data_IF_811994089754
#
_entry.id   IF_811994089754
#
_cell.length_a   1.000
_cell.length_b   1.000
_cell.length_c   1.000
_cell.angle_alpha   90.00
_cell.angle_beta   90.00
_cell.angle_gamma   90.00
#
_symmetry.space_group_name_H-M   'P 1'
#
loop_
_entity.id
_entity.type
_entity.pdbx_description
1 polymer ?
#
# COMPACT_ATOMS: atom_id res chain seq x y z
N UNK A 1 51.49 -43.82 3.20
CA UNK A 1 51.58 -42.49 3.31
C UNK A 1 50.93 -41.39 2.49
N UNK A 2 49.39 -41.21 2.25
CA UNK A 2 48.82 -40.38 2.84
C UNK A 2 48.67 -39.13 1.94
N UNK A 3 47.32 -39.47 1.23
CA UNK A 3 46.86 -38.31 0.45
C UNK A 3 46.05 -37.28 1.11
N UNK A 4 45.98 -35.90 0.53
CA UNK A 4 45.64 -35.12 0.93
C UNK A 4 43.81 -34.74 0.95
N UNK A 5 43.54 -34.75 2.16
CA UNK A 5 41.99 -34.07 2.54
C UNK A 5 41.35 -32.89 1.42
N UNK A 6 40.28 -33.56 0.88
CA UNK A 6 39.23 -32.46 0.69
C UNK A 6 38.36 -32.01 1.63
N UNK A 7 38.75 -30.97 1.77
CA UNK A 7 37.63 -30.06 2.46
C UNK A 7 36.40 -29.40 1.64
N UNK A 8 35.19 -30.31 1.68
CA UNK A 8 34.03 -29.44 0.90
C UNK A 8 33.47 -28.52 2.03
N UNK A 9 33.33 -27.07 1.67
CA UNK A 9 32.76 -26.08 1.99
C UNK A 9 31.82 -26.41 1.65
N UNK A 10 30.10 -26.97 2.11
CA UNK A 10 29.01 -27.12 2.11
C UNK A 10 28.22 -25.34 2.35
N UNK A 11 28.52 -24.59 1.13
CA UNK A 11 28.18 -23.32 1.21
C UNK A 11 26.55 -23.60 0.73
N UNK A 12 25.55 -23.52 2.43
CA UNK A 12 24.21 -23.42 2.16
C UNK A 12 23.83 -22.34 1.20
N UNK A 13 23.50 -22.44 0.48
CA UNK A 13 22.64 -21.64 -0.45
C UNK A 13 21.09 -20.87 0.38
N UNK A 14 20.95 -20.09 1.31
CA UNK A 14 20.23 -19.62 1.60
C UNK A 14 19.30 -19.19 0.19
N UNK A 15 18.36 -20.27 0.04
CA UNK A 15 17.39 -20.13 -1.20
C UNK A 15 16.48 -19.07 -0.60
N UNK A 16 17.04 -17.71 -0.82
CA UNK A 16 16.28 -16.74 -0.79
C UNK A 16 14.68 -16.56 -1.67
N UNK A 17 13.79 -17.59 -0.82
CA UNK A 17 12.31 -17.80 -1.13
C UNK A 17 11.94 -16.34 -1.51
N UNK A 18 11.86 -16.24 -2.81
CA UNK A 18 11.26 -14.85 -3.55
C UNK A 18 9.58 -14.86 -2.99
N UNK A 19 9.71 -13.41 -1.75
CA UNK A 19 8.60 -13.19 -1.66
C UNK A 19 6.83 -12.75 -2.59
N UNK A 20 6.14 -13.47 -2.47
CA UNK A 20 4.92 -13.53 -3.45
C UNK A 20 4.06 -13.63 -3.43
N UNK A 21 2.67 -12.72 -3.84
CA UNK A 21 1.45 -12.47 -3.79
C UNK A 21 0.70 -12.83 -4.34
N UNK A 22 0.00 -13.58 -4.63
CA UNK A 22 -0.54 -14.00 -6.48
C UNK A 22 -2.07 -14.44 -6.48
N UNK A 23 -2.69 -14.49 -7.47
CA UNK A 23 -4.12 -14.93 -7.52
C UNK A 23 -3.81 -15.74 -8.21
N UNK A 24 -4.51 -17.40 -7.77
CA UNK A 24 -4.42 -18.71 -8.94
C UNK A 24 -6.04 -18.31 -8.98
N UNK A 25 -6.00 -18.23 -10.59
CA UNK A 25 -7.50 -17.97 -11.01
C UNK A 25 -8.24 -19.56 -11.52
N UNK A 26 -7.18 -20.30 -11.37
CA UNK A 26 -8.02 -21.80 -11.68
C UNK A 26 -8.67 -22.05 -10.56
N UNK A 27 -8.47 -21.61 -9.43
CA UNK A 27 -8.96 -22.15 -8.33
C UNK A 27 -9.44 -20.99 -7.00
N UNK A 28 -9.73 -19.60 -7.55
CA UNK A 28 -10.21 -18.67 -7.08
C UNK A 28 -9.68 -18.67 -5.62
N UNK A 29 -8.28 -18.15 -5.60
CA UNK A 29 -7.61 -18.14 -4.44
C UNK A 29 -6.56 -17.29 -4.68
N UNK A 30 -6.12 -16.72 -2.99
CA UNK A 30 -4.86 -16.32 -3.32
C UNK A 30 -4.20 -17.24 -2.79
N UNK A 31 -2.50 -16.73 -3.15
CA UNK A 31 -1.56 -17.59 -2.85
C UNK A 31 -0.40 -16.77 -2.49
N UNK A 32 0.34 -16.63 -0.87
CA UNK A 32 0.81 -16.30 -0.21
C UNK A 32 2.52 -16.78 -0.66
N UNK A 33 3.77 -16.74 -0.96
CA UNK A 33 4.92 -17.55 -1.02
C UNK A 33 4.47 -19.26 -1.62
N UNK A 34 3.67 -19.28 -2.71
CA UNK A 34 3.20 -20.54 -3.18
C UNK A 34 2.13 -21.13 -2.68
N UNK A 35 1.92 -20.35 -1.38
CA UNK A 35 0.63 -21.62 -0.56
C UNK A 35 -0.57 -20.57 -0.30
N UNK A 36 -1.54 -21.85 -0.32
CA UNK A 36 -2.76 -21.20 -0.11
C UNK A 36 -3.16 -20.25 0.95
N UNK A 37 -4.05 -19.12 0.80
CA UNK A 37 -3.62 -17.59 1.72
C UNK A 37 -5.28 -17.13 1.76
N UNK A 38 -5.61 -16.99 2.49
CA UNK A 38 -7.15 -16.06 2.88
C UNK A 38 -6.52 -15.20 3.95
N UNK A 39 -6.61 -13.84 3.59
CA UNK A 39 -6.27 -12.52 4.53
C UNK A 39 -8.21 -12.12 5.18
N UNK A 40 -7.86 -11.91 6.28
CA UNK A 40 -9.61 -11.08 6.96
C UNK A 40 -8.78 -10.01 7.35
N UNK A 41 -8.99 -8.75 6.82
CA UNK A 41 -9.07 -7.45 7.24
C UNK A 41 -9.78 -6.67 7.78
N UNK A 42 -9.58 -6.03 8.48
CA UNK A 42 -10.11 -4.51 8.94
C UNK A 42 -9.63 -3.49 8.63
N UNK A 43 -10.99 -1.80 8.44
CA UNK A 43 -9.93 -0.93 8.06
C UNK A 43 -9.20 0.06 9.06
N UNK A 44 -8.29 0.54 9.45
CA UNK A 44 -8.27 1.61 11.01
C UNK A 44 -6.98 2.87 9.68
N UNK A 45 -7.51 3.71 10.11
CA UNK A 45 -6.98 5.26 9.57
C UNK A 45 -6.10 5.77 10.46
N UNK A 46 -4.63 5.58 10.38
CA UNK A 46 -3.48 6.39 11.21
C UNK A 46 -3.75 7.62 11.46
N UNK A 47 -4.69 8.45 10.62
CA UNK A 47 -4.76 9.38 10.42
C UNK A 47 -5.55 10.34 11.42
N UNK A 48 -6.55 9.27 11.61
CA UNK A 48 -7.43 9.29 12.94
C UNK A 48 -7.16 8.98 14.11
N UNK A 49 -5.76 8.47 14.66
CA UNK A 49 -5.25 7.99 15.33
C UNK A 49 -4.27 8.60 16.12
N UNK A 50 -4.05 8.92 17.55
CA UNK A 50 -2.52 10.13 17.71
C UNK A 50 -1.23 8.58 17.61
N UNK A 51 -0.33 8.86 17.35
CA UNK A 51 0.58 7.91 16.56
C UNK A 51 0.86 7.01 18.09
N UNK A 52 0.96 7.05 19.68
CA UNK A 52 0.80 7.02 20.48
C UNK A 52 0.32 5.43 20.66
N UNK A 53 -1.05 5.66 20.64
CA UNK A 53 -1.59 4.67 20.36
C UNK A 53 -2.20 3.51 18.76
N UNK A 54 -1.17 3.94 18.06
CA UNK A 54 -1.34 3.30 16.73
C UNK A 54 -1.20 1.77 16.87
N UNK A 55 -0.13 1.23 17.85
CA UNK A 55 0.46 0.27 18.28
C UNK A 55 -0.32 -0.68 18.84
N UNK A 56 -1.29 -0.04 20.13
CA UNK A 56 -2.68 -0.70 20.56
C UNK A 56 -3.49 -0.96 20.04
N UNK A 57 -3.67 -0.18 18.24
CA UNK A 57 -5.05 -0.36 17.88
C UNK A 57 -4.52 -1.40 17.11
N UNK A 58 -3.31 -1.67 16.56
CA UNK A 58 -2.95 -2.84 15.38
C UNK A 58 -3.02 -4.04 16.14
N UNK A 59 -2.38 -3.84 17.76
CA UNK A 59 -2.88 -5.38 18.25
C UNK A 59 -3.78 -5.96 18.62
N UNK A 60 -4.78 -4.91 18.81
CA UNK A 60 -6.15 -5.27 19.69
C UNK A 60 -6.71 -6.32 17.71
N UNK A 61 -6.45 -5.43 16.46
CA UNK A 61 -6.97 -6.17 15.59
C UNK A 61 -6.27 -7.23 15.55
N UNK A 62 -5.15 -7.66 15.81
CA UNK A 62 -4.14 -9.04 15.90
C UNK A 62 -5.34 -9.74 16.50
N UNK A 63 -5.39 -9.68 17.69
CA UNK A 63 -6.16 -10.40 19.08
C UNK A 63 -7.42 -10.79 18.15
N UNK A 64 -8.28 -10.03 17.28
CA UNK A 64 -9.28 -9.85 16.61
C UNK A 64 -9.09 -11.64 15.72
N UNK A 65 -7.95 -11.74 15.26
CA UNK A 65 -8.22 -12.71 14.42
C UNK A 65 -7.57 -12.07 13.23
N UNK A 66 -7.63 -10.55 13.09
CA UNK A 66 -7.00 -10.04 11.81
C UNK A 66 -6.08 -10.66 11.54
N UNK A 67 -5.16 -10.32 10.14
CA UNK A 67 -4.10 -10.90 9.65
C UNK A 67 -3.88 -10.24 8.67
N UNK A 68 -4.73 -9.17 8.24
CA UNK A 68 -4.47 -7.88 7.51
C UNK A 68 -5.07 -6.85 7.83
N UNK A 69 -4.42 -5.65 7.50
CA UNK A 69 -5.33 -4.32 7.70
C UNK A 69 -5.20 -3.73 6.21
N UNK A 70 -6.46 -2.22 5.82
CA UNK A 70 -6.80 -1.69 5.04
C UNK A 70 -6.24 -0.33 5.73
N UNK A 71 -5.59 0.72 5.46
CA UNK A 71 -5.32 2.28 5.25
C UNK A 71 -5.73 2.56 4.36
N UNK A 72 -6.23 4.27 4.31
CA UNK A 72 -5.92 5.25 3.23
C UNK A 72 -4.95 5.94 3.62
N UNK A 73 -4.60 6.88 2.30
CA UNK A 73 -3.64 7.72 2.54
C UNK A 73 -3.90 8.98 2.36
N UNK A 74 -4.48 10.21 3.22
CA UNK A 74 -4.79 11.54 2.83
C UNK A 74 -3.86 12.33 2.35
N UNK A 75 -3.96 12.85 1.03
CA UNK A 75 -3.48 13.67 0.34
C UNK A 75 -3.06 15.01 0.94
N UNK A 76 -4.30 15.79 1.54
CA UNK A 76 -4.36 17.12 2.39
C UNK A 76 -3.90 17.30 3.63
N UNK A 77 -3.19 15.68 4.59
CA UNK A 77 -3.06 15.69 5.39
C UNK A 77 -1.25 15.76 5.18
N UNK A 78 -1.18 15.31 4.14
CA UNK A 78 0.56 15.13 3.76
C UNK A 78 0.87 16.82 3.14
N UNK A 79 0.42 16.96 2.66
CA UNK A 79 0.42 18.16 1.62
C UNK A 79 -0.42 19.31 1.89
N UNK A 80 -0.72 19.63 2.94
CA UNK A 80 -1.19 21.25 3.09
C UNK A 80 -0.98 22.13 2.64
N UNK A 81 0.17 22.50 2.34
CA UNK A 81 0.73 23.49 1.38
C UNK A 81 0.76 22.92 -0.33
N UNK A 82 1.21 23.40 -0.95
CA UNK A 82 1.85 22.90 -2.40
C UNK A 82 3.52 22.97 -2.35
N UNK A 83 3.83 21.46 -2.49
CA UNK A 83 5.18 21.09 -2.27
C UNK A 83 6.14 20.75 -0.56
N UNK A 84 4.70 21.17 0.35
CA UNK A 84 5.42 21.07 2.00
C UNK A 84 4.78 19.55 2.31
N UNK A 85 5.52 18.71 2.28
CA UNK A 85 5.03 17.53 2.67
C UNK A 85 5.39 17.22 4.14
N UNK A 86 4.61 16.08 4.50
CA UNK A 86 4.74 15.56 6.06
C UNK A 86 4.86 14.19 6.06
N UNK A 87 5.37 14.01 6.98
CA UNK A 87 5.68 12.32 7.04
C UNK A 87 5.99 12.10 8.40
N UNK A 88 6.04 12.96 9.19
CA UNK A 88 6.56 12.67 10.77
C UNK A 88 5.57 12.59 11.69
N UNK A 89 5.93 12.40 13.10
CA UNK A 89 5.31 12.09 14.16
C UNK A 89 3.80 11.59 13.74
N UNK A 90 2.53 12.31 13.48
CA UNK A 90 1.13 11.23 13.32
C UNK A 90 1.00 11.21 11.25
N UNK A 91 1.91 12.11 10.91
CA UNK A 91 2.18 11.94 9.65
C UNK A 91 2.88 10.66 9.01
N UNK A 92 3.55 9.72 9.61
CA UNK A 92 4.33 8.69 9.44
C UNK A 92 4.08 7.29 9.00
N UNK A 93 3.13 7.58 7.90
CA UNK A 93 2.49 6.35 7.31
C UNK A 93 3.43 5.52 7.37
N UNK A 94 5.18 5.72 7.21
CA UNK A 94 5.58 4.21 6.74
C UNK A 94 5.71 3.90 8.43
N UNK A 95 6.00 4.55 9.29
CA UNK A 95 6.05 3.80 10.50
C UNK A 95 5.04 2.89 10.96
N UNK A 96 3.97 4.07 10.90
CA UNK A 96 2.79 3.12 11.12
C UNK A 96 2.33 1.52 10.58
N UNK A 97 3.04 1.78 9.02
CA UNK A 97 3.19 0.45 8.11
C UNK A 97 4.09 -0.72 8.80
N UNK A 98 4.80 -0.05 9.34
CA UNK A 98 6.11 -1.21 9.68
C UNK A 98 5.39 -1.70 10.87
N UNK A 99 5.08 -0.75 12.18
CA UNK A 99 4.37 -1.05 12.71
C UNK A 99 3.32 -2.39 12.91
N UNK A 100 2.75 -2.40 11.84
CA UNK A 100 1.90 -3.77 11.30
C UNK A 100 2.82 -4.69 11.56
N UNK A 101 3.55 -4.69 10.43
CA UNK A 101 4.68 -5.59 10.50
C UNK A 101 5.34 -5.99 11.29
N UNK A 102 5.67 -5.59 12.08
CA UNK A 102 6.09 -6.10 13.25
C UNK A 102 5.16 -6.91 14.47
N UNK A 103 3.70 -6.55 14.08
CA UNK A 103 2.73 -7.38 14.57
C UNK A 103 2.53 -8.67 13.49
N UNK A 104 3.18 -8.84 12.67
CA UNK A 104 2.53 -9.47 11.43
C UNK A 104 1.33 -9.30 10.83
N UNK A 105 0.89 -8.58 10.86
CA UNK A 105 -0.25 -8.22 9.98
C UNK A 105 0.70 -7.76 8.51
N UNK A 106 -0.39 -7.96 7.45
CA UNK A 106 -0.06 -7.61 5.95
C UNK A 106 -1.16 -6.49 5.94
N UNK A 107 -1.01 -5.62 4.65
CA UNK A 107 -1.19 -4.28 4.50
C UNK A 107 -1.80 -4.51 3.01
N UNK A 108 -3.09 -3.62 3.39
CA UNK A 108 -3.82 -3.50 2.03
C UNK A 108 -3.79 -1.56 1.78
N UNK A 109 -2.86 -1.21 0.96
CA UNK A 109 -3.01 0.18 0.72
C UNK A 109 -3.56 0.44 -0.07
N UNK A 110 -4.26 1.70 0.51
CA UNK A 110 -4.97 2.88 -0.51
C UNK A 110 -4.65 3.99 -0.70
N UNK A 111 -4.09 4.32 -1.62
CA UNK A 111 -2.75 5.73 -1.13
C UNK A 111 -3.56 6.98 -2.47
N UNK A 112 -4.77 6.43 -2.26
CA UNK A 112 -5.56 8.13 -2.85
C UNK A 112 -5.16 8.20 -4.33
N UNK A 113 -5.39 9.41 -5.03
CA UNK A 113 -5.13 10.83 -4.31
C UNK A 113 -7.00 11.23 -3.22
N UNK A 114 -7.63 10.34 -4.15
CA UNK A 114 -9.16 10.66 -3.96
C UNK A 114 -9.32 9.49 -2.95
N UNK A 115 -9.93 9.28 -1.44
CA UNK A 115 -9.94 8.33 -0.98
C UNK A 115 -11.77 8.33 -0.15
N UNK A 116 -12.49 9.86 -0.43
CA UNK A 116 -13.42 9.74 0.75
C UNK A 116 -12.95 9.53 1.65
N UNK A 117 -13.75 8.08 2.33
CA UNK A 117 -13.03 8.22 3.75
C UNK A 117 -14.05 9.04 4.78
N UNK A 118 -15.22 10.11 4.25
CA UNK A 118 -15.59 10.86 5.37
C UNK A 118 -14.57 11.69 5.66
N UNK A 119 -13.61 12.08 4.98
CA UNK A 119 -12.39 12.78 5.15
C UNK A 119 -12.46 14.24 4.57
N UNK A 120 -11.99 15.16 5.29
CA UNK A 120 -12.15 17.00 4.37
C UNK A 120 -11.83 16.56 2.81
N UNK A 121 -12.61 16.93 2.26
CA UNK A 121 -12.55 17.53 0.46
C UNK A 121 -12.42 15.67 0.20
N UNK A 122 -12.92 14.80 0.92
CA UNK A 122 -12.20 13.00 0.43
C UNK A 122 -10.70 12.90 0.18
N UNK A 123 -9.81 14.28 1.07
CA UNK A 123 -8.57 13.53 1.11
C UNK A 123 -7.75 14.79 -0.04
N UNK A 124 -8.74 15.48 -0.66
CA UNK A 124 -7.67 16.47 -1.78
C UNK A 124 -7.71 17.54 -1.33
N UNK A 125 -6.42 17.75 -1.48
CA UNK A 125 -5.76 19.12 -0.72
C UNK A 125 -6.91 20.52 -1.12
N UNK A 126 -7.06 21.45 -0.49
CA UNK A 126 -7.95 22.63 -0.80
C UNK A 126 -7.16 23.76 -1.61
N UNK A 127 -5.56 23.55 -1.81
CA UNK A 127 -4.97 24.74 -2.52
C UNK A 127 -5.41 24.13 -4.15
N UNK A 128 -5.62 22.77 -4.22
CA UNK A 128 -5.98 22.42 -5.64
C UNK A 128 -7.33 23.55 -6.32
N UNK A 129 -8.14 23.57 -5.56
CA UNK A 129 -9.18 24.95 -5.81
C UNK A 129 -8.58 26.42 -5.55
N UNK A 130 -7.38 26.74 -6.30
CA UNK A 130 -7.16 27.47 -6.34
C UNK A 130 -7.31 28.24 -7.38
N UNK A 131 -6.89 27.46 -8.55
CA UNK A 131 -7.51 27.36 -10.28
C UNK A 131 -8.64 26.94 -10.07
N UNK A 132 -9.67 28.02 -10.29
CA UNK A 132 -11.31 27.84 -10.36
C UNK A 132 -11.74 27.00 -11.70
N UNK A 133 -10.94 27.14 -12.83
CA UNK A 133 -11.34 26.33 -13.62
C UNK A 133 -10.77 24.81 -14.09
N UNK A 134 -10.65 24.14 -12.32
CA UNK A 134 -9.78 23.36 -12.32
C UNK A 134 -11.16 22.01 -11.99
N UNK A 135 -11.18 20.88 -13.04
CA UNK A 135 -12.16 19.87 -12.36
C UNK A 135 -11.41 18.68 -12.06
N UNK A 136 -11.90 18.28 -10.37
CA UNK A 136 -11.28 17.38 -10.13
C UNK A 136 -11.24 16.31 -9.98
N UNK A 137 -10.82 15.26 -9.92
CA UNK A 137 -11.18 13.63 -10.51
C UNK A 137 -11.60 13.47 -11.66
N UNK A 138 -10.98 14.11 -12.27
CA UNK A 138 -11.09 14.24 -14.13
C UNK A 138 -9.83 14.07 -14.73
N UNK A 139 -10.06 14.17 -16.13
CA UNK A 139 -8.76 13.98 -16.67
C UNK A 139 -8.42 15.12 -17.21
N UNK A 140 -8.44 16.38 -16.67
CA UNK A 140 -8.06 18.06 -16.24
C UNK A 140 -6.17 17.50 -16.15
N UNK A 141 -5.94 18.31 -17.25
CA UNK A 141 -4.24 18.32 -17.26
C UNK A 141 -3.46 18.84 -16.03
N UNK A 142 -3.95 19.63 -15.00
CA UNK A 142 -3.81 20.42 -13.93
C UNK A 142 -3.95 19.78 -13.01
N UNK A 143 -4.97 18.86 -12.94
CA UNK A 143 -5.41 17.94 -11.72
C UNK A 143 -4.85 16.69 -12.00
N UNK A 144 -4.60 15.79 -13.06
CA UNK A 144 -2.98 14.91 -13.15
C UNK A 144 -2.11 15.49 -12.51
N UNK A 145 -1.27 16.78 -13.49
CA UNK A 145 0.06 17.53 -12.79
C UNK A 145 -0.07 17.04 -11.64
N UNK A 146 -0.74 17.94 -10.58
CA UNK A 146 -0.78 17.20 -9.66
C UNK A 146 -0.74 16.60 -9.05
N UNK A 147 -1.81 15.21 -8.80
CA UNK A 147 -2.07 13.81 -8.96
C UNK A 147 -0.79 13.29 -8.89
N UNK A 148 0.50 13.12 -10.10
CA UNK A 148 1.50 13.02 -10.75
C UNK A 148 2.92 13.19 -9.82
N UNK A 149 2.70 14.80 -9.59
CA UNK A 149 3.44 14.81 -8.53
C UNK A 149 3.28 14.65 -6.89
N UNK A 150 2.10 14.16 -6.17
CA UNK A 150 1.55 13.73 -5.38
C UNK A 150 2.53 12.27 -5.08
N UNK A 151 1.64 11.10 -6.27
CA UNK A 151 2.44 9.97 -6.34
C UNK A 151 3.68 10.08 -6.40
N UNK A 152 4.14 10.79 -7.03
CA UNK A 152 6.06 10.90 -7.16
C UNK A 152 6.71 11.13 -5.93
N UNK A 153 6.16 11.58 -4.79
CA UNK A 153 6.28 11.66 -3.37
C UNK A 153 6.27 10.07 -2.42
N UNK A 154 4.76 10.35 -2.59
CA UNK A 154 4.42 8.92 -2.08
C UNK A 154 4.98 7.55 -2.26
N UNK A 155 4.93 7.33 -3.78
CA UNK A 155 5.01 5.63 -3.93
C UNK A 155 6.76 5.28 -3.55
N UNK A 156 7.66 6.68 -4.00
CA UNK A 156 9.39 6.03 -3.36
C UNK A 156 9.52 5.64 -1.87
N UNK A 157 8.50 6.09 -1.01
CA UNK A 157 8.49 5.90 0.45
C UNK A 157 8.10 4.42 0.51
N UNK A 158 6.76 4.39 -0.33
CA UNK A 158 6.06 2.74 0.04
C UNK A 158 6.86 1.98 -0.64
N UNK A 159 7.61 2.12 -1.84
CA UNK A 159 8.16 0.95 -2.31
C UNK A 159 8.83 0.04 -1.76
N UNK A 160 9.95 0.51 -0.58
CA UNK A 160 10.37 -0.79 0.51
C UNK A 160 9.36 -1.14 1.18
N UNK A 161 8.20 -0.71 1.59
CA UNK A 161 7.52 -1.28 2.33
C UNK A 161 6.28 -2.90 1.39
N UNK A 162 6.61 -3.12 0.08
CA UNK A 162 6.30 -3.58 -0.22
C UNK A 162 6.57 -5.09 -0.39
N UNK A 163 5.87 -6.34 -0.07
CA UNK A 163 5.81 -7.49 0.12
C UNK A 163 7.06 -8.03 -0.77
N UNK A 164 7.12 -7.98 -1.84
CA UNK A 164 8.44 -8.13 -3.06
C UNK A 164 9.34 -7.93 -2.01
N UNK A 165 9.46 -6.38 -1.80
CA UNK A 165 10.73 -5.85 -1.21
C UNK A 165 10.72 -6.07 0.07
N UNK A 166 10.15 -6.89 0.66
CA UNK A 166 10.61 -7.56 2.41
C UNK A 166 9.64 -6.52 3.40
N UNK A 167 8.46 -6.06 2.78
CA UNK A 167 7.83 -5.44 3.69
C UNK A 167 6.01 -6.32 3.70
N UNK A 168 5.16 -5.49 4.50
CA UNK A 168 3.74 -5.61 4.42
C UNK A 168 2.89 -5.86 3.20
N UNK A 169 3.19 -4.46 2.91
CA UNK A 169 1.92 -4.48 2.03
C UNK A 169 2.18 -5.04 0.63
N UNK A 170 0.69 -6.25 0.55
CA UNK A 170 0.57 -7.42 -0.26
C UNK A 170 -0.43 -6.53 -1.26
N UNK A 171 -1.12 -5.27 -1.23
CA UNK A 171 -1.89 -5.19 -2.67
C UNK A 171 -2.16 -3.74 -2.63
N UNK A 172 -2.19 -3.22 -3.34
CA UNK A 172 -2.63 -1.53 -3.38
C UNK A 172 -3.68 -1.35 -4.43
N UNK A 173 -4.49 -0.63 -3.68
CA UNK A 173 -6.03 -0.37 -4.40
C UNK A 173 -5.90 0.91 -4.69
N UNK A 174 -6.20 1.46 -6.21
CA UNK A 174 -6.68 2.31 -6.99
C UNK A 174 -7.97 2.31 -7.39
N UNK A 175 -8.30 3.40 -7.02
CA UNK A 175 -10.13 4.01 -7.02
C UNK A 175 -10.88 4.35 -8.62
N UNK A 176 -9.65 4.48 -9.64
CA UNK A 176 -10.05 5.41 -10.78
C UNK A 176 -9.31 4.46 -11.81
N UNK A 177 -9.32 4.17 -13.11
CA UNK A 177 -9.25 3.53 -14.37
C UNK A 177 -8.07 4.93 -14.61
N UNK A 178 -8.02 5.53 -14.46
CA UNK A 178 -7.21 6.78 -15.54
C UNK A 178 -6.30 6.99 -14.37
N UNK A 179 -6.27 6.89 -12.83
CA UNK A 179 -5.48 6.68 -11.82
C UNK A 179 -4.18 6.09 -12.32
N UNK A 180 -5.25 4.32 -12.32
CA UNK A 180 -4.25 2.93 -12.71
C UNK A 180 -3.62 3.23 -13.47
N UNK A 181 -3.69 3.99 -14.65
CA UNK A 181 -3.10 4.42 -15.55
C UNK A 181 -1.65 5.21 -15.41
N UNK A 182 -1.69 5.94 -14.44
CA UNK A 182 -0.47 7.21 -13.75
C UNK A 182 0.19 6.27 -13.02
N UNK A 183 -0.94 5.71 -12.06
CA UNK A 183 -0.15 4.82 -11.00
C UNK A 183 0.91 3.52 -11.72
N UNK A 184 0.53 3.03 -12.33
CA UNK A 184 1.40 1.94 -13.09
C UNK A 184 2.38 2.50 -14.38
N UNK A 185 2.47 4.11 -15.11
CA UNK A 185 3.36 4.76 -15.32
C UNK A 185 4.12 5.31 -14.52
N UNK A 186 3.67 5.00 -13.24
CA UNK A 186 4.78 5.63 -12.22
C UNK A 186 5.87 4.72 -11.45
N UNK A 187 5.01 3.84 -11.33
CA UNK A 187 5.30 2.30 -10.99
C UNK A 187 6.21 1.36 -12.35
N UNK A 188 5.96 1.47 -13.35
CA UNK A 188 6.40 0.92 -14.67
C UNK A 188 8.18 1.73 -14.91
N UNK A 189 8.01 3.51 -15.13
CA UNK A 189 9.35 3.60 -14.64
C UNK A 189 10.00 3.22 -13.54
N UNK A 190 9.43 2.30 -12.38
CA UNK A 190 10.40 1.71 -11.74
C UNK A 190 10.57 -0.05 -12.12
N UNK A 191 9.58 -0.04 -13.31
CA UNK A 191 9.33 -1.63 -13.73
C UNK A 191 10.66 -2.04 -14.75
N UNK A 192 12.35 -1.58 -14.08
CA UNK A 192 12.86 -2.73 -14.40
C UNK A 192 12.51 -3.98 -13.72
N UNK A 193 11.64 -4.17 -12.75
CA UNK A 193 11.95 -5.00 -12.00
C UNK A 193 10.15 -5.49 -11.67
N UNK A 194 9.35 -6.68 -12.49
CA UNK A 194 7.97 -7.12 -12.28
C UNK A 194 7.16 -6.92 -11.42
N UNK A 195 6.13 -5.96 -11.48
CA UNK A 195 4.85 -6.21 -10.23
C UNK A 195 3.58 -7.66 -10.67
N UNK A 196 3.77 -8.71 -9.94
CA UNK A 196 2.33 -9.16 -9.79
C UNK A 196 1.94 -9.28 -9.01
N UNK A 197 1.32 -8.13 -8.36
CA UNK A 197 0.24 -7.54 -7.59
C UNK A 197 -1.08 -7.39 -8.02
N UNK A 198 -2.15 -8.63 -7.20
CA UNK A 198 -3.43 -7.97 -8.24
C UNK A 198 -4.27 -6.64 -8.26
N UNK A 199 -4.41 -6.18 -8.72
CA UNK A 199 -5.15 -4.82 -8.52
C UNK A 199 -6.89 -4.62 -8.13
N UNK A 200 -7.03 -4.35 -7.03
CA UNK A 200 -8.26 -4.68 -6.71
C UNK A 200 -9.44 -3.37 -6.91
N UNK A 201 -10.36 -3.40 -7.53
CA UNK A 201 -11.72 -2.81 -7.89
C UNK A 201 -12.54 -2.30 -6.64
N UNK A 202 -12.35 -1.34 -6.05
CA UNK A 202 -13.26 -1.13 -4.29
C UNK A 202 -14.53 -0.25 -5.11
N UNK A 203 -15.76 -1.45 -5.67
CA UNK A 203 -17.36 -1.12 -5.79
C UNK A 203 -17.65 -0.98 -4.90
N UNK A 204 -18.43 0.81 -4.15
CA UNK A 204 -19.40 0.74 -3.01
C UNK A 204 -20.45 -0.34 -3.45
N UNK A 205 -20.58 -1.46 -2.15
CA UNK A 205 -21.76 -1.93 -2.26
C UNK A 205 -23.08 -1.25 -2.71
N UNK A 206 -23.69 -1.54 -4.42
CA UNK A 206 -25.25 -1.62 -4.34
C UNK A 206 -25.75 -2.78 -4.00
N UNK A 207 -26.60 -2.68 -2.27
CA UNK A 207 -27.07 -3.32 -2.30
C UNK A 207 -27.28 -4.85 -2.68
N UNK A 208 -26.86 -5.61 -1.05
CA UNK A 208 -27.58 -6.77 -0.83
C UNK A 208 -26.10 -7.88 0.42
N UNK A 209 -26.53 -7.51 1.05
CA UNK A 209 -26.01 -8.82 2.27
C UNK A 209 -25.64 -10.19 1.82
N UNK A 210 -24.63 -10.53 1.42
CA UNK A 210 -24.57 -12.05 1.90
C UNK A 210 -23.57 -12.76 2.06
N UNK A 211 -23.66 -13.42 3.00
CA UNK A 211 -21.86 -13.77 4.41
C UNK A 211 -21.08 -14.59 3.64
#
# INVERSE_FOLDING_TARGET
MLAPLLLGSAGGLLNVTKRTFEIDYQKDRFLKDGKPFRYISGSIHYFRVPRFYWKDRLLKMKMAGLNAIQTYVPWNFHEPQPGQYRFSEDHDVQYFIQLAHELGLLVILRPGPYICAEWDMGGLPAWLLEKESIVLRSSDPDYLAAVDKWLGVLLPKMRPLLYQNGGPIITVQVKTLLLAATIFQSLLLLESLSISAPFGYGNAPQNGIKY
#
